data_IF_457668672567
#
_entry.id   IF_457668672567
#
_cell.length_a   1.000
_cell.length_b   1.000
_cell.length_c   1.000
_cell.angle_alpha   90.00
_cell.angle_beta   90.00
_cell.angle_gamma   90.00
#
_symmetry.space_group_name_H-M   'P 1'
#
loop_
_entity.id
_entity.type
_entity.pdbx_description
1 polymer ?
#
# COMPACT_ATOMS: atom_id res chain seq x y z
N UNK A 1 -11.12 -2.50 -19.19
CA UNK A 1 -11.50 -2.50 -17.76
C UNK A 1 -11.06 -3.52 -16.85
N UNK A 2 -9.95 -3.68 -16.57
CA UNK A 2 -9.62 -5.18 -15.55
C UNK A 2 -10.41 -5.08 -14.53
N UNK A 3 -10.40 -5.86 -13.59
CA UNK A 3 -11.32 -5.87 -12.02
C UNK A 3 -10.49 -4.73 -11.20
N UNK A 4 -10.88 -4.02 -10.34
CA UNK A 4 -10.69 -3.40 -9.60
C UNK A 4 -10.95 -4.54 -7.72
N UNK A 5 -10.18 -4.70 -7.14
CA UNK A 5 -10.16 -5.11 -5.90
C UNK A 5 -10.10 -4.25 -5.00
N UNK A 6 -10.91 -3.59 -3.84
CA UNK A 6 -10.35 -3.18 -2.96
C UNK A 6 -10.94 -3.69 -1.52
N UNK A 7 -9.76 -3.52 -0.71
CA UNK A 7 -9.30 -4.45 0.64
C UNK A 7 -9.95 -3.52 1.52
N UNK A 8 -10.40 -3.47 2.62
CA UNK A 8 -9.97 -2.76 4.32
C UNK A 8 -9.83 -3.37 5.25
N UNK A 9 -9.60 -3.09 6.30
CA UNK A 9 -9.58 -4.15 7.70
C UNK A 9 -8.53 -2.92 8.47
N UNK A 10 -9.00 -3.60 9.99
CA UNK A 10 -7.93 -3.41 10.71
C UNK A 10 -6.50 -3.79 10.40
N UNK A 11 -6.46 -4.94 10.41
CA UNK A 11 -5.19 -5.65 10.22
C UNK A 11 -5.70 -6.27 8.68
N UNK A 12 -4.55 -6.43 7.62
CA UNK A 12 -4.64 -7.11 6.56
C UNK A 12 -3.87 -7.72 6.09
N UNK A 13 -3.41 -8.90 5.78
CA UNK A 13 -2.72 -9.56 5.02
C UNK A 13 -2.61 -10.32 3.75
N UNK A 14 -2.54 -9.32 2.46
CA UNK A 14 -2.78 -9.71 1.30
C UNK A 14 -1.48 -9.85 0.16
N UNK A 15 -1.82 -11.19 0.24
CA UNK A 15 -0.15 -11.98 -0.49
C UNK A 15 -0.17 -11.46 -1.38
N UNK A 16 -1.41 -10.98 -2.79
CA UNK A 16 -0.63 -10.51 -3.73
C UNK A 16 -2.41 -10.07 -3.90
N UNK A 17 -1.94 -8.75 -4.80
CA UNK A 17 -2.64 -8.12 -5.21
C UNK A 17 -3.10 -8.18 -6.50
N UNK A 18 -3.95 -7.75 -7.55
CA UNK A 18 -3.78 -7.80 -9.12
C UNK A 18 -3.35 -6.39 -9.55
N UNK A 19 -3.55 -6.33 -10.87
CA UNK A 19 -3.07 -5.13 -11.63
C UNK A 19 -3.72 -3.87 -11.21
N UNK A 20 -4.78 -3.39 -10.51
CA UNK A 20 -5.22 -2.30 -10.39
C UNK A 20 -6.04 -2.81 -8.52
N UNK A 21 -5.66 -2.50 -7.22
CA UNK A 21 -6.02 -2.75 -6.40
C UNK A 21 -5.97 -1.47 -5.53
N UNK A 22 -6.73 -1.25 -4.46
CA UNK A 22 -6.97 -0.18 -3.29
C UNK A 22 -6.73 -1.36 -2.00
N UNK A 23 -6.05 -1.11 -1.08
CA UNK A 23 -5.50 -1.55 0.13
C UNK A 23 -5.47 -0.43 1.51
N UNK A 24 -6.72 -0.40 2.47
CA UNK A 24 -7.22 0.50 3.52
C UNK A 24 -6.92 -0.27 4.68
N UNK A 25 -5.98 0.29 5.90
CA UNK A 25 -5.73 -0.11 6.98
C UNK A 25 -5.23 0.42 7.99
N UNK A 26 -5.12 0.00 9.28
CA UNK A 26 -4.38 -0.01 10.09
C UNK A 26 -2.87 -0.60 10.31
N UNK A 27 -3.13 -1.76 10.05
CA UNK A 27 -1.79 -2.63 9.74
C UNK A 27 -1.82 -3.20 8.63
N UNK A 28 -1.18 -3.51 7.31
CA UNK A 28 -1.09 -3.82 6.00
C UNK A 28 0.16 -4.60 6.12
N UNK A 29 0.09 -5.50 5.51
CA UNK A 29 1.18 -6.61 4.88
C UNK A 29 0.94 -7.17 3.42
N UNK A 30 1.48 -6.32 2.88
CA UNK A 30 1.39 -6.72 1.32
C UNK A 30 3.21 -7.48 0.47
N UNK A 31 2.68 -8.71 0.59
CA UNK A 31 4.07 -9.02 -0.64
C UNK A 31 4.91 -8.44 -1.84
N UNK A 32 3.31 -8.17 -2.63
CA UNK A 32 3.30 -7.93 -3.67
C UNK A 32 2.27 -7.09 -4.58
N UNK A 33 2.70 -5.96 -4.81
CA UNK A 33 1.75 -4.99 -5.50
C UNK A 33 1.68 -5.58 -6.99
N UNK A 34 0.67 -5.57 -7.85
CA UNK A 34 0.34 -5.30 -9.38
C UNK A 34 0.91 -3.42 -9.51
N UNK A 35 1.25 -3.69 -10.87
CA UNK A 35 1.55 -1.87 -11.06
C UNK A 35 0.38 -0.86 -10.82
N UNK A 36 -0.36 -1.16 -10.82
CA UNK A 36 -1.28 0.25 -10.70
C UNK A 36 -2.00 0.01 -9.09
N UNK A 37 -1.57 -0.31 -7.93
CA UNK A 37 -1.93 -0.29 -6.69
C UNK A 37 -1.96 0.72 -5.75
N UNK A 38 -3.17 0.91 -4.83
CA UNK A 38 -2.62 2.15 -3.98
C UNK A 38 -2.92 1.40 -2.18
N UNK A 39 -1.94 1.66 -1.58
CA UNK A 39 -1.82 0.93 -0.26
C UNK A 39 -1.63 2.50 1.00
N UNK A 40 -2.83 2.32 1.62
CA UNK A 40 -3.39 3.52 2.95
C UNK A 40 -2.80 2.68 4.24
N UNK A 41 -2.46 3.47 5.33
CA UNK A 41 -2.51 2.92 6.42
C UNK A 41 -1.18 3.18 7.15
N UNK A 42 -1.58 3.16 8.95
CA UNK A 42 -0.68 3.36 9.84
C UNK A 42 0.44 2.65 9.69
N UNK A 43 0.37 1.27 9.41
CA UNK A 43 1.96 0.63 9.69
C UNK A 43 1.75 -0.59 8.11
N UNK A 44 2.61 -0.02 7.30
CA UNK A 44 2.81 -0.96 6.36
C UNK A 44 4.08 -1.65 5.94
N UNK A 45 4.01 -2.85 5.23
CA UNK A 45 5.18 -3.47 4.98
C UNK A 45 4.61 -4.09 3.14
N UNK A 46 5.72 -3.35 2.50
CA UNK A 46 5.23 -3.25 1.08
C UNK A 46 6.97 -3.51 0.56
N UNK A 47 7.02 -5.30 0.90
CA UNK A 47 8.53 -5.39 0.19
C UNK A 47 8.68 -5.80 -1.58
N UNK A 48 7.62 -5.68 -1.71
CA UNK A 48 7.74 -5.54 -3.50
C UNK A 48 6.01 -4.63 -4.76
N UNK A 49 6.88 -3.23 -4.70
CA UNK A 49 5.95 -2.65 -5.09
C UNK A 49 5.83 -2.64 -7.01
N UNK A 50 4.94 -2.88 -7.71
CA UNK A 50 4.98 -2.51 -8.91
C UNK A 50 5.14 -1.40 -9.66
N UNK A 51 4.96 -0.85 -10.90
CA UNK A 51 5.51 0.15 -11.34
C UNK A 51 4.07 1.24 -11.38
N UNK A 52 4.10 2.72 -10.56
CA UNK A 52 3.14 3.34 -10.59
C UNK A 52 2.50 2.82 -9.31
N UNK A 53 2.79 2.33 -7.83
CA UNK A 53 1.85 2.08 -7.13
C UNK A 53 2.30 3.10 -6.57
N UNK A 54 1.22 3.99 -5.51
CA UNK A 54 1.62 4.46 -4.01
C UNK A 54 1.02 4.27 -2.67
N UNK A 55 2.03 4.56 -2.10
CA UNK A 55 1.93 3.96 -0.58
C UNK A 55 1.88 5.32 0.56
N UNK A 56 1.11 5.39 1.11
CA UNK A 56 0.53 6.62 2.31
C UNK A 56 0.55 6.12 3.86
N UNK A 57 1.60 6.09 4.56
CA UNK A 57 1.32 5.69 5.73
C UNK A 57 2.12 6.00 7.05
N UNK A 58 2.11 5.94 8.27
CA UNK A 58 2.83 6.61 9.19
C UNK A 58 4.47 6.01 9.10
N UNK A 59 3.93 4.76 8.88
CA UNK A 59 5.23 3.18 9.42
C UNK A 59 5.41 2.58 8.30
N UNK A 60 6.08 2.73 7.19
CA UNK A 60 6.15 2.06 5.99
C UNK A 60 7.56 1.55 5.18
N UNK A 61 7.88 0.08 5.52
CA UNK A 61 8.96 -0.64 5.59
C UNK A 61 9.00 -1.06 3.71
N UNK A 62 9.81 -0.36 3.02
CA UNK A 62 9.67 -0.97 1.86
C UNK A 62 11.17 -0.70 1.39
N UNK A 63 11.78 -2.36 1.19
CA UNK A 63 13.08 -2.61 0.92
C UNK A 63 13.20 -2.33 -0.85
N UNK A 64 12.12 -2.54 -1.88
CA UNK A 64 12.21 -2.57 -2.92
C UNK A 64 11.57 -1.54 -3.64
N UNK A 65 11.21 -0.36 -3.94
CA UNK A 65 10.82 0.51 -4.83
C UNK A 65 10.82 0.37 -6.47
N UNK A 66 10.32 -0.30 -6.97
CA UNK A 66 9.77 -0.09 -8.66
C UNK A 66 10.13 1.46 -9.03
N UNK A 67 10.30 1.21 -10.39
CA UNK A 67 10.79 2.85 -11.08
C UNK A 67 8.59 3.73 -10.82
N UNK A 68 9.09 5.01 -10.74
CA UNK A 68 7.69 4.89 -10.18
C UNK A 68 6.53 4.74 -8.81
N UNK A 69 7.74 4.19 -8.14
CA UNK A 69 6.71 4.26 -6.81
C UNK A 69 6.32 5.46 -5.77
N UNK A 70 5.63 6.11 -5.81
CA UNK A 70 5.30 6.58 -4.41
C UNK A 70 5.00 6.64 -3.51
N UNK A 71 5.88 7.29 -1.88
CA UNK A 71 5.85 6.45 -0.63
C UNK A 71 5.63 7.56 -0.16
N UNK A 72 4.48 8.39 1.24
CA UNK A 72 4.08 9.08 1.22
C UNK A 72 3.98 8.59 2.85
N UNK A 73 5.22 9.57 4.05
CA UNK A 73 5.17 9.44 4.83
C UNK A 73 3.18 9.95 5.67
N UNK A 74 2.55 9.90 6.30
CA UNK A 74 1.39 10.42 6.85
C UNK A 74 1.49 10.92 8.28
N UNK A 75 2.75 11.60 7.64
CA UNK A 75 2.88 12.70 9.36
C UNK A 75 1.75 13.28 9.82
N UNK A 76 0.61 12.45 10.16
CA UNK A 76 -0.15 13.48 10.71
C UNK A 76 0.07 14.41 11.86
N UNK A 77 0.72 15.46 11.64
CA UNK A 77 0.75 16.65 12.32
C UNK A 77 -0.91 16.89 12.94
N UNK A 78 -0.43 16.58 14.31
CA UNK A 78 -1.93 16.40 15.41
C UNK A 78 -3.12 17.43 14.86
N UNK A 79 -4.32 16.76 14.78
CA UNK A 79 -5.26 16.97 15.24
C UNK A 79 -6.17 17.02 16.31
N UNK A 80 -6.13 17.24 17.32
CA UNK A 80 -6.77 16.98 18.75
C UNK A 80 -8.17 16.93 18.50
#
# INVERSE_FOLDING_TARGET
LGPRCEASGKTMVLPRLGPRCEASGKTMVLPRLGPRCEASGKTMVLPRLGPRCEASGKTMVLPRLGPRVEARNETRRGDG
#
